data_IF_296221151790
#
_entry.id   IF_296221151790
#
_cell.length_a   1.000
_cell.length_b   1.000
_cell.length_c   1.000
_cell.angle_alpha   90.00
_cell.angle_beta   90.00
_cell.angle_gamma   90.00
#
_symmetry.space_group_name_H-M   'P 1'
#
loop_
_entity.id
_entity.type
_entity.pdbx_description
1 polymer ?
#
# COMPACT_ATOMS: atom_id res chain seq x y z
N UNK A 1 -11.14 1.51 6.14
CA UNK A 1 -11.70 0.39 7.21
C UNK A 1 -11.38 0.77 8.16
N UNK A 2 -10.60 1.65 9.15
CA UNK A 2 -10.53 1.77 10.27
C UNK A 2 -9.79 1.02 11.28
N UNK A 3 -9.17 0.25 10.22
CA UNK A 3 -8.08 -0.50 11.07
C UNK A 3 -6.28 0.37 11.49
N UNK A 4 -5.91 0.10 12.94
CA UNK A 4 -4.47 0.73 13.27
C UNK A 4 -3.38 -0.21 12.40
N UNK A 5 -3.74 -0.07 10.92
CA UNK A 5 -2.30 -0.98 10.44
C UNK A 5 -1.51 0.65 9.45
N UNK A 6 -1.90 1.94 9.78
CA UNK A 6 -0.82 2.75 9.10
C UNK A 6 0.17 2.97 9.94
N UNK A 7 1.71 3.22 9.04
CA UNK A 7 2.99 3.81 9.62
C UNK A 7 2.99 3.90 10.89
N UNK A 8 2.15 5.22 11.25
CA UNK A 8 1.90 6.18 12.76
C UNK A 8 0.95 5.50 13.35
N UNK A 9 0.57 4.32 13.51
CA UNK A 9 -0.75 3.25 14.45
C UNK A 9 -1.97 4.17 14.29
N UNK A 10 -2.13 5.13 13.94
CA UNK A 10 -3.21 5.84 13.69
C UNK A 10 -4.27 5.00 12.82
N UNK A 11 -5.81 5.18 12.66
CA UNK A 11 -6.80 4.53 11.87
C UNK A 11 -7.24 6.06 11.17
N UNK A 12 -7.52 5.71 9.43
CA UNK A 12 -8.33 6.50 8.72
C UNK A 12 -9.54 6.02 7.80
N UNK A 13 -10.18 6.09 9.22
CA UNK A 13 -12.12 5.30 8.90
C UNK A 13 -12.60 6.12 7.52
N UNK A 14 -13.29 5.58 6.90
CA UNK A 14 -13.94 6.35 5.90
C UNK A 14 -15.57 5.61 5.89
N UNK A 15 -16.36 6.37 6.57
CA UNK A 15 -18.21 5.71 6.98
C UNK A 15 -18.40 5.42 5.90
N UNK A 16 -18.24 6.51 5.12
CA UNK A 16 -19.61 6.58 3.75
C UNK A 16 -18.97 4.61 3.07
N UNK A 17 -17.50 4.62 2.94
CA UNK A 17 -17.31 3.54 2.07
C UNK A 17 -17.43 2.32 3.02
N UNK A 18 -17.63 2.13 4.30
CA UNK A 18 -17.79 1.08 4.74
C UNK A 18 -19.37 1.13 4.99
N UNK A 19 -20.16 2.05 5.09
CA UNK A 19 -21.60 1.71 5.00
C UNK A 19 -22.15 1.29 3.71
N UNK A 20 -20.98 1.79 2.25
CA UNK A 20 -21.55 1.48 0.83
C UNK A 20 -21.06 0.05 0.64
N UNK A 21 -20.66 -0.43 1.39
CA UNK A 21 -19.75 -2.30 1.66
C UNK A 21 -20.73 -2.98 2.82
N UNK A 22 -21.42 -2.45 3.57
CA UNK A 22 -22.19 -3.05 4.29
C UNK A 22 -23.09 -4.37 3.92
N UNK A 23 -23.00 -4.75 2.59
CA UNK A 23 -23.52 -5.77 2.28
C UNK A 23 -23.09 -6.65 1.08
N UNK A 24 -21.55 -6.32 0.93
CA UNK A 24 -20.73 -7.54 -0.21
C UNK A 24 -19.77 -7.60 0.89
N UNK A 25 -19.31 -9.10 0.89
CA UNK A 25 -18.01 -9.20 1.31
C UNK A 25 -16.42 -8.71 1.24
N UNK A 26 -16.11 -8.42 1.94
CA UNK A 26 -15.04 -7.59 1.63
C UNK A 26 -13.92 -8.24 2.74
N UNK A 27 -12.76 -8.09 2.38
CA UNK A 27 -11.58 -9.05 2.95
C UNK A 27 -10.36 -7.67 3.49
N UNK A 28 -10.36 -7.20 4.61
CA UNK A 28 -9.41 -5.72 4.93
C UNK A 28 -7.51 -6.23 4.93
N UNK A 29 -7.01 -5.51 4.04
CA UNK A 29 -5.41 -5.92 3.85
C UNK A 29 -4.79 -4.84 3.87
N UNK A 30 -3.03 -4.99 4.45
CA UNK A 30 -2.06 -3.84 4.50
C UNK A 30 -1.09 -4.73 3.85
N UNK A 31 -0.74 -4.10 2.52
CA UNK A 31 0.45 -4.49 2.14
C UNK A 31 2.03 -4.82 2.64
N UNK A 32 1.90 -3.41 3.50
CA UNK A 32 2.95 -3.43 4.24
C UNK A 32 3.53 -4.34 5.37
N UNK A 33 2.11 -4.62 5.53
CA UNK A 33 2.10 -5.45 6.96
C UNK A 33 2.09 -6.84 6.70
N UNK A 34 1.38 -7.49 5.80
CA UNK A 34 1.79 -8.39 4.83
C UNK A 34 2.61 -8.81 4.40
N UNK A 35 3.63 -7.88 4.25
CA UNK A 35 5.06 -7.88 3.54
C UNK A 35 6.43 -8.15 4.69
N UNK A 36 5.61 -7.97 6.13
CA UNK A 36 6.22 -8.29 7.16
C UNK A 36 6.92 -6.84 8.34
N UNK A 37 6.49 -5.91 7.78
CA UNK A 37 6.46 -4.56 8.24
C UNK A 37 5.71 -4.62 9.42
N UNK A 38 6.09 -3.81 10.69
CA UNK A 38 5.61 -3.11 11.76
C UNK A 38 4.28 -2.45 11.50
N UNK A 39 3.93 -2.06 12.90
CA UNK A 39 3.15 -1.21 13.24
C UNK A 39 3.23 -0.85 14.88
N UNK A 40 3.69 0.59 14.95
CA UNK A 40 4.36 1.78 13.91
C UNK A 40 5.22 1.25 13.04
N UNK A 41 5.58 1.74 12.08
CA UNK A 41 6.98 1.86 11.53
C UNK A 41 7.73 3.06 10.76
N UNK A 42 8.53 3.36 10.16
CA UNK A 42 8.79 4.68 9.39
C UNK A 42 7.94 4.79 8.68
N UNK A 43 7.90 6.24 7.88
CA UNK A 43 7.61 6.55 6.67
C UNK A 43 8.35 6.12 5.93
N UNK A 44 7.75 5.92 4.60
CA UNK A 44 8.49 5.18 3.37
C UNK A 44 8.03 5.78 2.38
N UNK A 45 8.95 6.17 1.18
CA UNK A 45 8.78 6.45 -0.47
C UNK A 45 9.24 5.63 -0.81
N UNK A 46 8.72 5.45 -2.81
CA UNK A 46 9.30 4.90 -3.74
C UNK A 46 10.62 5.94 -4.20
N UNK A 47 11.59 5.54 -4.20
CA UNK A 47 13.02 7.00 -4.64
C UNK A 47 12.81 7.93 -5.84
N UNK A 48 12.11 6.50 -7.28
CA UNK A 48 12.21 7.69 -8.22
C UNK A 48 11.21 7.07 -9.27
N UNK A 49 10.68 7.36 -10.04
CA UNK A 49 9.47 6.61 -11.19
C UNK A 49 7.97 6.10 -9.93
N UNK A 50 7.63 5.14 -10.36
CA UNK A 50 6.65 4.23 -9.65
C UNK A 50 6.82 2.88 -8.90
N UNK A 51 5.36 2.41 -8.36
CA UNK A 51 5.42 1.13 -7.94
C UNK A 51 5.57 -0.13 -9.25
N UNK A 52 5.81 0.09 -10.52
CA UNK A 52 5.96 -0.62 -12.03
C UNK A 52 7.62 -0.69 -11.58
N UNK A 53 8.19 0.57 -11.21
CA UNK A 53 9.97 0.66 -11.64
C UNK A 53 10.51 0.28 -9.99
N UNK A 54 9.88 -0.50 -8.98
CA UNK A 54 10.05 -0.72 -7.90
C UNK A 54 9.66 -2.46 -8.32
N UNK A 55 9.06 -2.97 -8.77
CA UNK A 55 8.94 -4.48 -9.49
C UNK A 55 9.63 -4.78 -10.27
N UNK A 56 10.16 -4.14 -11.29
CA UNK A 56 10.74 -4.03 -12.35
C UNK A 56 12.57 -4.35 -11.61
N UNK A 57 12.62 -3.51 -10.75
CA UNK A 57 14.02 -3.45 -9.70
C UNK A 57 14.72 -2.44 -10.43
N UNK A 58 14.09 -1.16 -11.09
CA UNK A 58 14.94 0.13 -11.06
C UNK A 58 14.81 1.13 -10.26
N UNK A 59 13.79 0.91 -9.24
CA UNK A 59 13.48 1.80 -8.05
C UNK A 59 13.37 0.92 -6.92
N UNK A 60 13.62 2.02 -5.78
CA UNK A 60 13.38 1.08 -4.27
C UNK A 60 12.57 1.92 -3.39
N UNK A 61 11.93 1.24 -2.27
CA UNK A 61 11.18 1.92 -1.40
C UNK A 61 12.56 2.40 -0.31
N UNK A 62 12.41 3.06 0.28
CA UNK A 62 13.04 3.82 1.56
C UNK A 62 12.34 3.94 2.38
N UNK A 63 12.38 4.02 3.88
CA UNK A 63 12.13 4.83 4.94
C UNK A 63 12.70 6.00 5.17
N UNK A 64 12.35 6.70 6.64
CA UNK A 64 12.65 7.67 6.71
C UNK A 64 14.01 7.66 7.74
N UNK A 65 14.10 6.61 7.57
CA UNK A 65 16.17 6.32 8.82
C UNK A 65 16.73 5.91 7.74
N UNK A 66 16.18 5.64 6.38
CA UNK A 66 16.93 5.64 5.10
C UNK A 66 17.02 3.79 4.56
N UNK A 67 16.84 2.96 5.65
CA UNK A 67 16.90 1.57 5.73
C UNK A 67 15.90 1.25 4.02
N UNK A 68 16.63 0.07 2.97
CA UNK A 68 15.75 -0.16 2.23
C UNK A 68 14.66 -1.36 2.42
N UNK A 69 13.44 -0.94 2.22
CA UNK A 69 11.87 -1.37 2.59
C UNK A 69 11.95 -2.05 1.34
N UNK A 70 12.35 -2.49 0.53
CA UNK A 70 11.81 -2.88 -0.91
C UNK A 70 10.93 -4.18 -1.42
N UNK A 71 11.92 -5.31 -0.28
CA UNK A 71 11.73 -6.35 0.23
C UNK A 71 10.31 -6.75 0.62
N UNK A 72 10.24 -5.90 1.97
CA UNK A 72 8.77 -6.06 2.69
C UNK A 72 7.18 -5.49 1.55
N UNK A 73 7.94 -4.32 0.66
CA UNK A 73 6.76 -3.65 0.08
C UNK A 73 6.46 -4.67 -1.31
N UNK A 74 7.12 -5.18 -2.03
CA UNK A 74 7.04 -6.53 -3.21
C UNK A 74 6.58 -7.62 -2.51
N UNK A 75 6.90 -8.10 -1.61
CA UNK A 75 6.48 -9.12 -0.63
C UNK A 75 4.78 -9.15 -0.49
N UNK A 76 4.99 -7.96 0.09
CA UNK A 76 3.17 -7.57 0.65
C UNK A 76 2.61 -7.56 -0.89
N UNK A 77 2.93 -7.34 -2.01
CA UNK A 77 2.34 -7.13 -3.54
C UNK A 77 1.38 -8.42 -3.30
N UNK A 78 2.61 -9.43 -3.35
CA UNK A 78 2.58 -10.93 -3.91
C UNK A 78 1.87 -11.68 -2.87
N UNK A 79 1.64 -11.07 -1.82
CA UNK A 79 0.45 -11.85 -0.79
C UNK A 79 -0.98 -11.02 -1.38
N UNK A 80 -1.10 -10.06 -1.65
CA UNK A 80 -2.07 -9.45 -2.21
C UNK A 80 -3.02 -10.22 -3.51
N UNK A 81 -1.90 -10.33 -4.50
CA UNK A 81 -2.18 -11.22 -5.46
C UNK A 81 -2.78 -12.49 -5.04
N UNK A 82 -2.55 -13.51 -4.36
CA UNK A 82 -2.62 -14.75 -3.96
C UNK A 82 -4.22 -14.40 -3.21
N UNK A 83 -4.53 -13.33 -2.75
CA UNK A 83 -5.52 -13.29 -2.35
C UNK A 83 -6.45 -12.84 -2.87
N UNK A 84 -6.42 -12.01 -3.73
CA UNK A 84 -6.99 -11.80 -4.91
C UNK A 84 -7.51 -13.02 -5.77
N UNK A 85 -6.13 -13.55 -6.07
CA UNK A 85 -6.58 -14.62 -7.29
C UNK A 85 -7.43 -15.59 -6.26
N UNK A 86 -6.90 -16.28 -4.87
CA UNK A 86 -8.19 -17.16 -3.81
C UNK A 86 -9.26 -17.04 -3.81
N UNK A 87 -9.93 -15.24 -3.71
CA UNK A 87 -11.08 -14.82 -3.26
C UNK A 87 -11.96 -14.19 -4.56
N UNK A 88 -11.34 -14.53 -6.10
CA UNK A 88 -11.40 -13.91 -6.90
C UNK A 88 -12.00 -13.08 -7.30
N UNK A 89 -11.43 -11.65 -6.63
CA UNK A 89 -11.56 -10.12 -6.52
C UNK A 89 -11.16 -9.68 -7.25
N UNK A 90 -13.07 -8.78 -7.91
CA UNK A 90 -12.57 -8.06 -8.85
C UNK A 90 -12.65 -6.22 -8.50
N UNK A 91 -12.87 -5.99 -7.46
CA UNK A 91 -13.02 -4.51 -7.24
C UNK A 91 -11.57 -4.38 -5.70
N UNK A 92 -10.74 -3.53 -5.80
CA UNK A 92 -9.75 -2.78 -4.70
C UNK A 92 -10.03 -1.36 -4.52
N UNK A 93 -10.30 -1.19 -3.16
CA UNK A 93 -10.29 0.26 -2.62
C UNK A 93 -9.16 0.21 -1.72
N UNK A 94 -8.53 1.26 -2.72
CA UNK A 94 -6.97 1.67 -1.88
C UNK A 94 -6.73 2.97 -1.31
N UNK A 95 -5.57 3.14 -0.50
CA UNK A 95 -5.59 4.42 -0.17
C UNK A 95 -4.82 5.37 -0.67
N UNK A 96 -5.86 6.29 -1.18
CA UNK A 96 -4.68 7.63 -1.90
C UNK A 96 -3.34 7.54 -1.19
N UNK A 97 -2.46 8.14 -2.62
CA UNK A 97 -1.57 8.84 -2.19
C UNK A 97 -0.12 8.07 -1.16
N UNK A 98 -0.12 6.28 -1.23
CA UNK A 98 0.82 5.52 -0.53
C UNK A 98 1.79 5.12 -1.70
N UNK A 99 3.03 5.38 -1.09
CA UNK A 99 3.69 4.36 -1.88
C UNK A 99 3.25 3.17 -2.52
N UNK A 100 2.90 2.33 -1.36
CA UNK A 100 1.85 0.70 -2.02
C UNK A 100 0.93 0.71 -2.42
N UNK A 101 -0.15 1.68 -1.86
CA UNK A 101 -1.42 1.46 -2.16
C UNK A 101 -1.93 2.43 -3.01
N UNK A 102 -1.18 3.55 -3.37
CA UNK A 102 -1.57 5.05 -4.32
C UNK A 102 -2.30 4.26 -5.64
N UNK A 103 -3.31 5.37 -5.88
CA UNK A 103 -3.94 5.47 -7.36
C UNK A 103 -3.64 6.44 -8.07
N UNK A 104 -2.92 6.66 -9.51
CA UNK A 104 -2.51 8.05 -10.00
C UNK A 104 -1.74 8.92 -9.15
N UNK A 105 -1.50 9.33 -8.08
CA UNK A 105 -0.65 9.79 -7.44
C UNK A 105 0.26 8.75 -6.04
N UNK A 106 1.09 9.44 -6.10
CA UNK A 106 2.19 9.11 -4.68
C UNK A 106 3.18 10.08 -4.39
N UNK A 107 3.41 9.41 -2.88
CA UNK A 107 4.30 10.68 -2.48
C UNK A 107 6.25 10.02 -2.14
N UNK A 108 6.70 10.99 -3.29
CA UNK A 108 8.13 10.70 -3.28
C UNK A 108 8.55 11.99 -1.87
N UNK A 109 8.83 11.02 -0.69
CA UNK A 109 9.04 11.88 0.01
C UNK A 109 7.78 12.81 0.58
N UNK A 110 8.38 14.03 0.55
CA UNK A 110 7.09 15.09 0.77
C UNK A 110 6.46 15.71 -0.56
N UNK A 111 7.07 15.31 -1.83
CA UNK A 111 6.51 15.93 -3.00
C UNK A 111 5.34 14.65 -3.40
N UNK A 112 3.89 15.17 -4.24
CA UNK A 112 3.24 14.63 -4.48
C UNK A 112 3.45 14.51 -5.94
N UNK A 113 3.63 13.15 -6.20
CA UNK A 113 4.15 13.09 -7.55
C UNK A 113 3.27 12.48 -8.65
N UNK A 114 2.62 12.17 -9.96
CA UNK A 114 1.75 10.63 -10.72
C UNK A 114 2.44 9.72 -10.80
N UNK A 115 1.98 8.85 -10.30
CA UNK A 115 2.28 7.41 -10.06
C UNK A 115 1.72 6.74 -9.46
N UNK A 116 1.95 4.99 -9.94
CA UNK A 116 1.14 4.21 -8.59
C UNK A 116 1.94 3.76 -7.39
N UNK A 117 1.28 3.02 -6.69
CA UNK A 117 2.25 2.38 -5.82
C UNK A 117 2.35 0.62 -6.30
N UNK A 118 3.19 0.44 -4.88
CA UNK A 118 3.68 -1.00 -5.53
C UNK A 118 2.56 -2.21 -5.67
N UNK A 119 1.37 -2.09 -4.80
CA UNK A 119 0.40 -2.54 -4.19
C UNK A 119 -0.55 -2.39 -5.66
N UNK A 120 -0.48 -1.40 -5.98
CA UNK A 120 -1.48 -0.88 -7.03
C UNK A 120 -1.09 -0.69 -8.75
N UNK A 121 0.02 -1.87 -8.84
CA UNK A 121 0.30 -1.31 -9.90
C UNK A 121 -0.21 -2.84 -10.29
#
# INVERSE_FOLDING_TARGET
MGLKCRFDEQSRINESLIYSLKNFPFIPFCPEQLGGLPTPRHRAWITHGDGKDVLEGSAKVVDEAGNDVTTQFVKGTVEVEKLVALFNVKKAFLKSKSPSCGVGNIYHNKNLVTGNGVCAT
#
